data_IF_552655894248
#
_entry.id   IF_552655894248
#
_cell.length_a   1.000
_cell.length_b   1.000
_cell.length_c   1.000
_cell.angle_alpha   90.00
_cell.angle_beta   90.00
_cell.angle_gamma   90.00
#
_symmetry.space_group_name_H-M   'P 1'
#
loop_
_entity.id
_entity.type
_entity.pdbx_description
1 polymer ?
#
# COMPACT_ATOMS: atom_id res chain seq x y z
N UNK A 1 29.67 23.83 -63.29
CA UNK A 1 27.97 23.24 -62.38
C UNK A 1 29.22 22.85 -61.15
N UNK A 2 28.96 23.74 -59.89
CA UNK A 2 29.50 22.92 -58.72
C UNK A 2 28.18 23.25 -57.38
N UNK A 3 27.69 22.05 -56.91
CA UNK A 3 26.27 22.36 -56.31
C UNK A 3 27.47 22.20 -54.71
N UNK A 4 27.32 23.34 -53.78
CA UNK A 4 27.46 24.02 -52.29
C UNK A 4 26.07 23.26 -51.86
N UNK A 5 25.78 22.15 -51.23
CA UNK A 5 24.88 21.49 -50.56
C UNK A 5 25.35 22.29 -49.38
N UNK A 6 24.36 23.46 -48.45
CA UNK A 6 24.39 23.79 -47.19
C UNK A 6 23.47 23.03 -46.19
N UNK A 7 24.79 22.54 -45.67
CA UNK A 7 23.80 21.74 -44.25
C UNK A 7 23.25 22.77 -43.40
N UNK A 8 21.59 22.22 -42.96
CA UNK A 8 21.02 22.96 -42.09
C UNK A 8 21.48 22.33 -40.68
N UNK A 9 21.66 22.98 -40.06
CA UNK A 9 21.93 22.49 -38.88
C UNK A 9 21.02 22.75 -37.76
N UNK A 10 20.20 21.74 -37.45
CA UNK A 10 18.74 22.28 -36.42
C UNK A 10 19.07 21.73 -35.04
N UNK A 11 19.31 22.32 -33.74
CA UNK A 11 19.40 22.28 -32.34
C UNK A 11 18.33 20.92 -32.12
N UNK A 12 19.02 19.89 -31.89
CA UNK A 12 18.31 18.91 -31.28
C UNK A 12 18.28 19.08 -29.32
N UNK A 13 16.98 19.74 -29.46
CA UNK A 13 16.88 20.00 -27.95
C UNK A 13 16.27 18.26 -26.91
N UNK A 14 17.70 17.88 -26.64
CA UNK A 14 17.47 16.91 -26.42
C UNK A 14 16.35 16.88 -24.74
N UNK A 15 15.95 16.29 -24.78
CA UNK A 15 14.99 16.89 -23.11
C UNK A 15 15.67 15.12 -22.94
N UNK A 16 16.50 14.92 -21.85
CA UNK A 16 16.63 13.91 -20.97
C UNK A 16 16.06 13.69 -19.82
N UNK A 17 14.75 12.91 -20.42
CA UNK A 17 14.17 12.13 -19.39
C UNK A 17 14.79 11.28 -18.16
N UNK A 18 14.95 11.59 -17.43
CA UNK A 18 15.47 11.45 -15.99
C UNK A 18 14.65 10.12 -15.67
N UNK A 19 14.74 8.89 -15.95
CA UNK A 19 14.10 7.71 -14.86
C UNK A 19 15.24 8.16 -14.17
N UNK A 20 14.26 8.01 -12.62
CA UNK A 20 14.50 7.59 -11.45
C UNK A 20 14.12 6.25 -11.12
N UNK A 21 15.19 5.32 -10.99
CA UNK A 21 14.64 3.98 -11.27
C UNK A 21 13.99 4.07 -9.83
N UNK A 22 13.01 4.10 -9.69
CA UNK A 22 12.49 3.25 -7.44
C UNK A 22 13.06 2.59 -7.10
N UNK A 23 14.17 1.96 -6.65
CA UNK A 23 14.61 1.34 -5.90
C UNK A 23 13.88 1.25 -4.78
N UNK A 24 13.56 -0.03 -5.01
CA UNK A 24 12.42 -0.29 -3.73
C UNK A 24 13.41 -1.46 -3.13
N UNK A 25 13.49 -0.40 -1.99
CA UNK A 25 14.75 -1.18 -1.45
C UNK A 25 14.01 -2.47 -0.48
N UNK A 26 14.74 -3.40 -0.45
CA UNK A 26 14.46 -4.95 0.22
C UNK A 26 14.22 -4.36 1.74
N UNK A 27 14.15 -3.08 2.25
CA UNK A 27 14.05 -2.95 3.37
C UNK A 27 12.24 -2.06 3.80
N UNK A 28 12.21 -1.67 3.08
CA UNK A 28 10.62 -1.25 2.58
C UNK A 28 9.86 -2.76 2.81
N UNK A 29 10.58 -3.09 1.70
CA UNK A 29 9.49 -4.38 1.42
C UNK A 29 9.03 -5.68 3.02
N UNK A 30 10.79 -5.70 3.61
CA UNK A 30 10.64 -6.05 4.87
C UNK A 30 9.80 -5.73 6.08
N UNK A 31 9.70 -4.14 6.12
CA UNK A 31 8.92 -3.74 7.16
C UNK A 31 6.99 -3.84 6.28
N UNK A 32 6.91 -3.83 5.53
CA UNK A 32 5.59 -3.91 5.03
C UNK A 32 4.80 -5.34 5.27
N UNK A 33 5.88 -6.29 5.08
CA UNK A 33 6.10 -8.01 5.37
C UNK A 33 5.08 -7.95 6.75
N UNK A 34 6.35 -7.17 7.91
CA UNK A 34 6.19 -7.53 9.49
C UNK A 34 4.51 -6.58 9.50
N UNK A 35 4.64 -5.23 9.26
CA UNK A 35 3.10 -4.85 9.33
C UNK A 35 2.08 -5.62 8.46
N UNK A 36 2.12 -6.21 7.42
CA UNK A 36 1.03 -7.28 7.40
C UNK A 36 0.63 -7.99 8.04
N UNK A 37 1.87 -9.01 8.68
CA UNK A 37 1.42 -9.93 9.33
C UNK A 37 0.70 -9.35 10.77
N UNK A 38 1.28 -8.53 11.09
CA UNK A 38 0.45 -7.52 12.23
C UNK A 38 -0.59 -7.59 12.32
N UNK A 39 -0.69 -7.01 11.00
CA UNK A 39 -2.23 -6.31 10.85
C UNK A 39 -3.14 -7.31 10.63
N UNK A 40 -3.09 -8.41 9.98
CA UNK A 40 -3.44 -9.45 9.36
C UNK A 40 -3.91 -10.33 11.20
N UNK A 41 -2.72 -10.65 12.09
CA UNK A 41 -3.08 -10.86 13.82
C UNK A 41 -4.62 -10.07 14.26
N UNK A 42 -4.19 -8.78 14.10
CA UNK A 42 -4.80 -7.93 14.82
C UNK A 42 -6.37 -8.02 14.35
N UNK A 43 -6.48 -7.92 12.69
CA UNK A 43 -8.22 -7.76 12.62
C UNK A 43 -8.52 -9.14 12.61
N UNK A 44 -7.76 -10.34 12.69
CA UNK A 44 -8.49 -12.07 13.36
C UNK A 44 -8.41 -11.73 14.95
N UNK A 45 -8.00 -11.09 15.33
CA UNK A 45 -8.30 -11.01 17.08
C UNK A 45 -9.76 -10.09 17.16
N UNK A 46 -9.67 -8.85 16.61
CA UNK A 46 -10.87 -8.17 16.55
C UNK A 46 -12.06 -8.63 15.70
N UNK A 47 -11.73 -9.22 15.13
CA UNK A 47 -13.51 -10.07 14.38
C UNK A 47 -13.71 -11.29 15.55
N UNK A 48 -12.51 -12.09 15.79
CA UNK A 48 -13.31 -12.73 17.24
C UNK A 48 -13.88 -12.18 18.34
N UNK A 49 -13.66 -11.28 18.51
CA UNK A 49 -14.03 -10.70 20.01
C UNK A 49 -15.37 -9.81 19.53
N UNK A 50 -15.60 -9.72 18.94
CA UNK A 50 -17.11 -8.81 18.31
C UNK A 50 -17.86 -9.92 17.61
N UNK A 51 -17.56 -11.41 17.10
CA UNK A 51 -17.87 -12.45 16.80
C UNK A 51 -18.25 -13.17 18.19
N UNK A 52 -17.99 -12.86 19.11
CA UNK A 52 -17.95 -13.14 20.34
C UNK A 52 -19.28 -12.96 20.77
N UNK A 53 -19.07 -11.11 20.91
CA UNK A 53 -19.90 -10.01 22.17
C UNK A 53 -21.46 -10.45 21.30
N UNK A 54 -21.45 -10.44 20.17
CA UNK A 54 -22.82 -10.29 19.07
C UNK A 54 -23.55 -12.01 19.61
N UNK A 55 -22.39 -12.95 19.67
CA UNK A 55 -23.06 -14.81 19.88
C UNK A 55 -23.37 -14.59 21.25
N UNK A 56 -22.89 -13.93 22.03
CA UNK A 56 -23.15 -14.24 23.58
C UNK A 56 -23.80 -13.01 24.23
N UNK A 57 -24.22 -12.34 23.69
CA UNK A 57 -25.26 -11.10 24.04
C UNK A 57 -26.24 -11.28 23.84
N UNK A 58 -26.84 -12.06 22.53
CA UNK A 58 -28.15 -11.81 22.10
C UNK A 58 -28.84 -11.06 22.09
N UNK A 59 -28.41 -9.85 21.64
CA UNK A 59 -28.88 -8.27 21.49
C UNK A 59 -29.21 -7.43 22.61
N UNK A 60 -28.77 -8.22 23.95
CA UNK A 60 -29.06 -7.64 25.12
C UNK A 60 -27.45 -6.26 25.68
N UNK A 61 -26.20 -6.59 25.63
CA UNK A 61 -24.98 -6.48 24.93
C UNK A 61 -24.95 -5.08 24.38
N UNK A 62 -24.16 -4.01 24.41
CA UNK A 62 -23.55 -3.45 23.81
C UNK A 62 -22.04 -3.34 23.51
N UNK A 63 -22.51 -3.95 21.98
CA UNK A 63 -21.01 -4.69 21.32
C UNK A 63 -20.33 -3.61 20.46
N UNK A 64 -20.93 -2.00 20.61
CA UNK A 64 -20.13 -1.30 19.84
C UNK A 64 -18.40 -1.00 19.84
N UNK A 65 -18.44 -1.09 20.89
CA UNK A 65 -16.88 -0.81 21.36
C UNK A 65 -16.06 -1.58 20.65
N UNK A 66 -16.86 -3.03 20.53
CA UNK A 66 -16.02 -4.18 19.69
C UNK A 66 -15.82 -4.31 18.34
N UNK A 67 -17.03 -3.11 17.40
CA UNK A 67 -17.35 -3.28 16.36
C UNK A 67 -16.52 -2.03 15.79
N UNK A 68 -16.54 -0.85 16.96
CA UNK A 68 -15.36 0.07 17.07
C UNK A 68 -13.70 -0.69 16.21
N UNK A 69 -13.64 -1.26 17.37
CA UNK A 69 -12.20 -1.77 17.32
C UNK A 69 -11.98 -2.89 16.35
N UNK A 70 -12.73 -3.53 15.69
CA UNK A 70 -12.78 -4.09 14.73
C UNK A 70 -12.81 -3.50 13.43
N UNK A 71 -13.44 -2.26 13.27
CA UNK A 71 -13.33 -1.34 12.25
C UNK A 71 -12.16 -0.61 12.00
N UNK A 72 -11.22 -0.18 13.71
CA UNK A 72 -10.29 0.24 13.47
C UNK A 72 -8.87 -0.73 12.56
N UNK A 73 -9.12 -2.36 12.86
CA UNK A 73 -8.35 -3.16 12.53
C UNK A 73 -8.56 -3.38 10.81
N UNK A 74 -9.51 -3.31 10.83
CA UNK A 74 -10.41 -3.13 9.25
C UNK A 74 -9.30 -1.99 8.18
N UNK A 75 -9.25 -1.10 9.18
CA UNK A 75 -8.74 0.47 8.35
C UNK A 75 -6.97 0.49 8.32
N UNK A 76 -6.63 -0.92 9.25
CA UNK A 76 -5.10 -1.19 9.76
C UNK A 76 -4.69 -2.35 8.35
N UNK A 77 -5.45 -2.78 8.21
CA UNK A 77 -5.10 -4.28 7.45
C UNK A 77 -5.36 -3.84 6.37
N UNK A 78 -6.18 -2.36 5.78
CA UNK A 78 -6.27 -2.25 4.33
C UNK A 78 -5.36 -1.68 3.77
N UNK A 79 -4.97 -0.82 4.68
CA UNK A 79 -3.48 0.45 4.92
C UNK A 79 -1.99 -0.43 4.65
N UNK A 80 -2.02 -1.98 5.12
CA UNK A 80 -1.12 -2.95 5.35
C UNK A 80 -0.94 -3.25 4.09
N UNK A 81 -2.24 -4.15 3.46
CA UNK A 81 -1.98 -4.57 2.11
C UNK A 81 -2.10 -3.90 0.76
N UNK A 82 -2.04 -2.70 1.25
CA UNK A 82 -1.57 -1.74 0.06
C UNK A 82 -0.38 -1.08 -0.19
N UNK A 83 0.53 -0.86 1.58
CA UNK A 83 2.11 -1.13 1.20
C UNK A 83 2.61 -2.47 1.36
N UNK A 84 2.05 -3.73 1.35
CA UNK A 84 2.82 -4.70 0.60
C UNK A 84 2.68 -4.86 -0.58
N UNK A 85 1.44 -4.24 -1.14
CA UNK A 85 1.85 -4.34 -2.73
C UNK A 85 2.78 -3.13 -3.27
N UNK A 86 2.37 -1.95 -2.83
CA UNK A 86 3.37 -1.25 -3.38
C UNK A 86 4.90 -1.63 -3.02
N UNK A 87 5.39 -1.85 -2.06
CA UNK A 87 6.78 -2.35 -1.30
C UNK A 87 7.39 -3.48 -2.21
N UNK A 88 6.39 -4.34 -2.18
CA UNK A 88 6.97 -5.33 -2.40
C UNK A 88 6.37 -6.80 -3.78
N UNK A 89 5.45 -5.74 -4.56
CA UNK A 89 4.79 -6.17 -5.87
C UNK A 89 5.80 -5.43 -7.06
#
# INVERSE_FOLDING_TARGET
>A
MTATKKAVLMPAMSLALVLTATTISFADCDDAVNSYNSATSDIESALKRYANCVSESQGRDDCYSEFRRLRSAQDDFESAVSSYGSECG
#
